data_IF_265182824113
#
_entry.id   IF_265182824113
#
_cell.length_a   1.000
_cell.length_b   1.000
_cell.length_c   1.000
_cell.angle_alpha   90.00
_cell.angle_beta   90.00
_cell.angle_gamma   90.00
#
_symmetry.space_group_name_H-M   'P 1'
#
loop_
_entity.id
_entity.type
_entity.pdbx_description
1 polymer ?
#
# COMPACT_ATOMS: atom_id res chain seq x y z
N UNK A 1 -11.75 -4.41 54.68
CA UNK A 1 -11.59 -4.24 53.48
C UNK A 1 -10.29 -3.24 52.92
N UNK A 2 -9.48 -3.06 53.63
CA UNK A 2 -7.99 -2.13 52.95
C UNK A 2 -7.11 -3.21 52.44
N UNK A 3 -7.59 -4.46 52.63
CA UNK A 3 -6.48 -5.33 52.45
C UNK A 3 -6.21 -5.88 50.53
N UNK A 4 -7.57 -5.78 50.17
CA UNK A 4 -8.20 -6.07 48.62
C UNK A 4 -7.64 -5.29 47.59
N UNK A 5 -7.47 -3.84 48.19
CA UNK A 5 -6.84 -2.37 46.98
C UNK A 5 -5.71 -2.73 46.62
N UNK A 6 -4.88 -3.29 47.78
CA UNK A 6 -3.56 -3.03 47.58
C UNK A 6 -2.93 -4.16 46.87
N UNK A 7 -3.81 -5.28 46.56
CA UNK A 7 -3.25 -6.66 46.09
C UNK A 7 -3.70 -5.63 44.24
N UNK A 8 -4.74 -5.59 43.83
CA UNK A 8 -4.92 -4.80 42.57
C UNK A 8 -4.13 -4.05 41.78
N UNK A 9 -3.57 -3.03 42.84
CA UNK A 9 -2.77 -2.38 42.47
C UNK A 9 -1.16 -2.59 42.12
N UNK A 10 -0.70 -4.10 42.84
CA UNK A 10 0.21 -4.22 42.46
C UNK A 10 0.08 -5.02 41.34
N UNK A 11 -1.02 -5.87 41.08
CA UNK A 11 -1.36 -6.88 39.70
C UNK A 11 -1.61 -5.96 38.25
N UNK A 12 -2.27 -4.44 38.81
CA UNK A 12 -1.91 -3.67 37.31
C UNK A 12 -0.55 -3.04 37.20
N UNK A 13 0.41 -2.93 38.62
CA UNK A 13 1.60 -2.80 38.27
C UNK A 13 2.24 -3.56 37.51
N UNK A 14 2.85 -4.70 37.71
CA UNK A 14 3.19 -5.45 37.10
C UNK A 14 2.49 -6.04 35.80
N UNK A 15 1.29 -5.92 35.30
CA UNK A 15 1.24 -5.85 33.73
C UNK A 15 0.97 -4.47 33.21
N UNK A 16 1.27 -3.69 33.56
CA UNK A 16 1.52 -2.63 32.95
C UNK A 16 3.26 -2.28 32.48
N UNK A 17 3.80 -3.00 33.37
CA UNK A 17 5.44 -2.97 33.13
C UNK A 17 5.73 -3.85 32.33
N UNK A 18 4.81 -4.60 32.28
CA UNK A 18 5.23 -5.64 30.93
C UNK A 18 5.06 -5.57 29.38
N UNK A 19 4.51 -4.22 28.91
CA UNK A 19 4.43 -3.21 27.64
C UNK A 19 5.36 -2.33 27.87
N UNK A 20 6.63 -2.14 26.51
CA UNK A 20 6.49 -2.93 25.37
C UNK A 20 7.66 -2.42 24.79
N UNK A 21 8.40 -4.44 24.00
CA UNK A 21 9.36 -4.48 23.85
C UNK A 21 8.93 -4.37 22.13
N UNK A 22 8.05 -4.35 21.79
CA UNK A 22 7.75 -4.50 20.18
C UNK A 22 7.89 -3.49 19.54
N UNK A 23 7.22 -2.58 19.92
CA UNK A 23 7.51 -0.60 19.26
C UNK A 23 9.20 -0.76 18.81
N UNK A 24 9.60 -0.86 19.41
CA UNK A 24 11.44 -0.88 19.20
C UNK A 24 11.74 -1.14 18.15
N UNK A 25 11.45 -2.88 17.75
CA UNK A 25 12.13 -3.49 16.88
C UNK A 25 11.54 -3.12 15.12
N UNK A 26 10.19 -2.27 15.24
CA UNK A 26 9.59 -2.24 14.48
C UNK A 26 10.13 -1.45 13.30
N UNK A 27 10.73 -0.13 14.35
CA UNK A 27 12.12 1.16 13.40
C UNK A 27 13.11 0.93 12.72
N UNK A 28 13.51 0.00 13.93
CA UNK A 28 14.90 -0.90 13.04
C UNK A 28 14.43 -1.76 12.16
N UNK A 29 13.84 -2.82 12.54
CA UNK A 29 13.38 -3.55 11.10
C UNK A 29 13.31 -3.15 10.08
N UNK A 30 12.80 -1.79 10.22
CA UNK A 30 11.89 -1.04 8.67
C UNK A 30 13.60 -0.03 8.34
N UNK A 31 14.09 0.22 9.10
CA UNK A 31 15.38 0.54 8.51
C UNK A 31 16.45 -0.48 7.61
N UNK A 32 16.45 -1.89 8.55
CA UNK A 32 17.28 -2.79 7.76
C UNK A 32 16.37 -3.47 6.53
N UNK A 33 15.63 -3.40 6.59
CA UNK A 33 14.60 -3.90 5.18
C UNK A 33 15.29 -2.69 4.34
N UNK A 34 14.75 -1.03 4.56
CA UNK A 34 15.49 0.00 3.53
C UNK A 34 17.13 -0.06 3.02
N UNK A 35 17.81 -0.82 3.81
CA UNK A 35 18.67 -0.82 3.73
C UNK A 35 19.06 -1.88 2.24
N UNK A 36 18.13 -2.66 2.86
CA UNK A 36 18.53 -3.96 1.91
C UNK A 36 17.85 -4.11 0.55
N UNK A 37 16.58 -3.19 0.28
CA UNK A 37 16.20 -2.88 -0.64
C UNK A 37 17.30 -1.68 -1.62
N UNK A 38 18.05 -0.85 -0.79
CA UNK A 38 19.19 -0.22 -1.41
C UNK A 38 19.93 -0.91 -2.05
N UNK A 39 20.38 -1.97 -1.02
CA UNK A 39 21.64 -2.93 -1.80
C UNK A 39 21.15 -3.35 -3.12
N UNK A 40 19.94 -4.11 -2.91
CA UNK A 40 19.29 -5.12 -4.14
C UNK A 40 19.28 -3.81 -5.49
N UNK A 41 18.98 -3.07 -5.17
CA UNK A 41 18.94 -1.36 -6.21
C UNK A 41 20.12 -1.75 -6.94
N UNK A 42 21.63 -1.10 -5.85
CA UNK A 42 22.58 -0.98 -5.79
C UNK A 42 23.65 -2.12 -6.65
N UNK A 43 23.02 -3.55 -6.87
CA UNK A 43 23.58 -4.45 -6.82
C UNK A 43 23.06 -5.07 -8.83
N UNK A 44 22.05 -4.36 -8.46
CA UNK A 44 21.12 -4.30 -10.33
C UNK A 44 21.52 -3.01 -11.24
N UNK A 45 22.27 -2.16 -10.43
CA UNK A 45 22.92 -1.42 -11.23
C UNK A 45 24.29 -1.27 -11.66
N UNK A 46 24.96 -2.21 -11.01
CA UNK A 46 26.32 -2.82 -10.85
C UNK A 46 26.20 -3.90 -11.70
N UNK A 47 25.44 -4.60 -11.78
CA UNK A 47 24.57 -5.85 -12.64
C UNK A 47 24.83 -4.92 -14.42
N UNK A 48 24.12 -3.73 -14.49
CA UNK A 48 23.85 -3.12 -15.57
C UNK A 48 24.97 -2.39 -16.11
N UNK A 49 26.22 -2.18 -15.59
CA UNK A 49 28.05 -1.62 -15.69
C UNK A 49 28.61 -2.94 -16.72
N UNK A 50 27.96 -4.27 -16.00
CA UNK A 50 28.67 -5.38 -16.69
C UNK A 50 27.75 -5.57 -18.56
N UNK A 51 27.13 -4.85 -18.73
CA UNK A 51 26.46 -4.77 -19.88
C UNK A 51 26.85 -3.86 -21.20
N UNK A 52 28.48 -4.14 -21.67
CA UNK A 52 28.94 -3.55 -22.56
C UNK A 52 28.59 -3.06 -23.75
N UNK A 53 27.84 -4.22 -24.49
CA UNK A 53 26.69 -4.16 -25.52
C UNK A 53 26.03 -3.21 -25.16
N UNK A 54 25.06 -2.76 -24.19
CA UNK A 54 24.12 -1.60 -24.52
C UNK A 54 24.79 -0.63 -23.88
N UNK A 55 25.55 -0.90 -23.09
CA UNK A 55 26.38 0.72 -22.38
C UNK A 55 27.82 0.60 -22.73
N UNK A 56 28.61 1.23 -23.74
CA UNK A 56 29.56 1.15 -24.23
C UNK A 56 30.60 2.14 -23.46
N UNK A 57 30.32 3.06 -22.19
CA UNK A 57 30.87 3.94 -21.66
C UNK A 57 31.08 3.83 -19.64
N UNK A 58 30.93 2.94 -19.93
CA UNK A 58 31.19 2.48 -18.72
C UNK A 58 32.66 2.78 -17.82
N UNK A 59 33.08 3.36 -16.88
CA UNK A 59 34.10 3.69 -16.34
C UNK A 59 34.75 2.64 -15.02
N UNK A 60 33.54 2.40 -14.68
CA UNK A 60 33.80 1.47 -13.22
C UNK A 60 32.30 0.88 -13.17
N UNK A 61 32.95 -0.59 -12.63
CA UNK A 61 31.81 -1.80 -12.34
C UNK A 61 31.05 -1.49 -11.30
N UNK A 62 32.06 -0.97 -10.23
CA UNK A 62 31.23 -1.23 -8.64
C UNK A 62 31.34 0.14 -8.22
N UNK A 63 30.22 0.28 -7.36
CA UNK A 63 30.19 1.96 -6.80
C UNK A 63 30.51 1.72 -5.26
N UNK A 64 30.88 2.79 -4.62
CA UNK A 64 31.17 2.62 -3.49
C UNK A 64 29.86 3.68 -2.80
N UNK A 65 29.18 3.84 -3.14
CA UNK A 65 27.86 4.55 -2.58
C UNK A 65 27.05 3.67 -1.94
N UNK A 66 26.90 4.82 -0.33
CA UNK A 66 26.42 4.42 0.42
C UNK A 66 24.36 4.94 0.52
N UNK A 67 24.09 5.89 -0.04
CA UNK A 67 23.36 6.45 -0.21
C UNK A 67 22.98 6.48 -1.35
N UNK A 68 21.36 6.48 -2.15
CA UNK A 68 20.96 6.88 -3.09
C UNK A 68 21.34 8.15 -4.31
N UNK A 69 21.64 9.23 -3.61
CA UNK A 69 22.14 10.20 -4.27
C UNK A 69 23.98 10.01 -4.95
N UNK A 70 24.60 9.43 -3.80
CA UNK A 70 25.89 8.67 -4.54
C UNK A 70 25.40 7.33 -5.62
N UNK A 71 24.64 6.81 -5.97
CA UNK A 71 24.38 5.60 -6.70
C UNK A 71 24.17 6.65 -8.12
N UNK A 72 23.25 7.65 -7.76
CA UNK A 72 22.43 8.13 -9.26
C UNK A 72 23.90 9.17 -9.77
N UNK A 73 25.23 9.62 -9.16
CA UNK A 73 26.04 10.07 -9.81
C UNK A 73 27.18 9.38 -9.70
N UNK A 74 27.34 7.44 -9.67
CA UNK A 74 27.54 6.81 -10.55
C UNK A 74 26.98 6.06 -11.58
N UNK A 75 25.50 6.25 -11.59
CA UNK A 75 24.90 6.20 -12.83
C UNK A 75 25.25 6.96 -14.13
N UNK A 76 25.25 8.61 -13.81
CA UNK A 76 25.44 9.48 -14.72
C UNK A 76 26.80 9.99 -14.91
N UNK A 77 28.24 9.13 -13.88
CA UNK A 77 29.67 8.92 -14.35
C UNK A 77 30.09 7.98 -15.03
N UNK A 78 29.09 7.21 -15.10
CA UNK A 78 28.97 5.67 -16.83
C UNK A 78 28.01 5.58 -17.35
N UNK A 79 27.33 6.71 -17.67
CA UNK A 79 26.25 7.43 -18.62
C UNK A 79 25.38 5.53 -18.76
N UNK A 80 24.48 6.03 -17.82
CA UNK A 80 23.90 4.42 -17.72
C UNK A 80 22.58 4.99 -17.65
N UNK A 81 22.14 5.18 -19.24
CA UNK A 81 20.93 5.48 -19.80
C UNK A 81 19.43 5.04 -19.27
N UNK A 82 19.03 5.93 -18.31
CA UNK A 82 17.80 5.43 -18.00
C UNK A 82 17.88 4.64 -16.54
N UNK A 83 18.70 4.25 -15.66
CA UNK A 83 18.95 3.79 -15.08
C UNK A 83 18.73 4.75 -13.55
N UNK A 84 18.39 5.84 -13.73
CA UNK A 84 18.17 7.05 -13.22
C UNK A 84 16.62 6.97 -12.06
N UNK A 85 15.84 6.60 -13.06
CA UNK A 85 14.60 6.13 -13.96
C UNK A 85 14.62 4.73 -12.88
N UNK A 86 14.91 3.85 -13.29
CA UNK A 86 14.98 2.60 -12.83
C UNK A 86 14.81 2.77 -11.28
N UNK A 87 15.89 3.35 -10.67
CA UNK A 87 16.38 3.54 -9.02
C UNK A 87 15.37 3.92 -7.90
N UNK A 88 14.70 5.72 -8.44
CA UNK A 88 13.64 6.03 -8.32
C UNK A 88 12.63 5.19 -8.16
N UNK A 89 12.14 4.31 -9.16
CA UNK A 89 10.51 3.60 -9.74
C UNK A 89 11.10 2.35 -8.64
N UNK A 90 12.45 1.57 -8.09
CA UNK A 90 12.50 1.06 -7.22
C UNK A 90 12.47 0.93 -6.01
N UNK A 91 12.95 2.58 -5.81
CA UNK A 91 13.03 2.86 -4.36
C UNK A 91 11.34 3.19 -3.93
N UNK A 92 10.91 3.52 -4.79
CA UNK A 92 8.98 4.30 -4.49
C UNK A 92 8.63 2.61 -4.07
N UNK A 93 8.60 1.72 -4.89
CA UNK A 93 8.30 0.31 -4.70
C UNK A 93 8.66 -0.49 -3.68
N UNK A 94 9.99 -0.54 -3.30
CA UNK A 94 10.34 -0.79 -2.03
C UNK A 94 10.21 -0.37 -1.07
N UNK A 95 9.72 1.24 -0.76
CA UNK A 95 9.04 2.08 0.05
C UNK A 95 7.42 1.59 0.39
N UNK A 96 6.48 0.94 -0.62
CA UNK A 96 5.37 0.47 -0.90
C UNK A 96 5.36 -1.08 -0.25
N UNK A 97 6.14 -1.96 -0.69
CA UNK A 97 6.33 -2.91 -0.07
C UNK A 97 6.45 -2.81 1.46
N UNK A 98 7.75 -2.09 2.12
CA UNK A 98 8.02 -2.30 3.27
C UNK A 98 6.69 -1.77 4.08
N UNK A 99 6.02 -0.56 3.88
CA UNK A 99 5.19 -0.48 4.41
C UNK A 99 4.09 -1.32 4.90
N UNK A 100 4.48 -2.61 4.26
CA UNK A 100 2.64 -3.82 4.23
C UNK A 100 3.62 -4.90 4.86
N UNK A 101 4.74 -4.31 6.39
CA UNK A 101 5.43 -5.01 7.33
C UNK A 101 5.03 -6.12 7.86
N UNK A 102 3.77 -7.07 7.10
CA UNK A 102 3.83 -8.44 8.05
C UNK A 102 4.37 -9.48 7.17
N UNK A 103 5.07 -9.03 6.17
CA UNK A 103 5.96 -10.00 5.60
C UNK A 103 6.70 -9.70 5.34
N UNK A 104 8.72 -9.57 5.72
CA UNK A 104 9.52 -8.57 5.42
C UNK A 104 10.26 -9.38 3.86
N UNK A 105 10.25 -10.77 4.14
CA UNK A 105 10.87 -11.60 2.65
C UNK A 105 10.10 -11.10 1.58
N UNK A 106 8.79 -11.89 1.30
CA UNK A 106 7.70 -11.13 0.44
C UNK A 106 8.28 -9.86 0.05
N UNK A 107 8.22 -8.62 0.86
CA UNK A 107 8.37 -7.09 0.74
C UNK A 107 9.92 -7.46 -0.37
N UNK A 108 10.78 -7.72 0.17
CA UNK A 108 12.25 -7.96 -0.74
C UNK A 108 12.45 -8.59 -2.18
N UNK A 109 11.22 -9.59 -1.77
CA UNK A 109 11.34 -10.64 -3.09
C UNK A 109 10.67 -10.24 -4.04
N UNK A 110 9.94 -8.98 -3.87
CA UNK A 110 8.68 -8.54 -4.58
C UNK A 110 9.57 -7.27 -4.93
N UNK A 111 10.74 -6.68 -4.69
CA UNK A 111 11.80 -5.59 -5.36
C UNK A 111 12.52 -6.68 -6.04
N UNK A 112 12.89 -7.70 -6.16
CA UNK A 112 13.64 -8.43 -6.72
C UNK A 112 13.00 -8.48 -8.18
N UNK A 113 11.79 -9.29 -8.11
CA UNK A 113 11.21 -9.82 -9.35
C UNK A 113 11.17 -7.98 -9.67
N UNK A 114 10.68 -7.28 -9.60
CA UNK A 114 10.54 -6.28 -10.09
C UNK A 114 12.01 -5.47 -10.78
N UNK A 115 12.84 -5.73 -10.45
CA UNK A 115 13.96 -5.20 -10.79
C UNK A 115 14.45 -6.53 -11.68
N UNK A 116 14.18 -7.64 -11.66
CA UNK A 116 14.40 -8.92 -12.32
C UNK A 116 13.69 -8.29 -13.66
N UNK A 117 12.56 -8.06 -13.88
CA UNK A 117 11.52 -7.74 -14.90
C UNK A 117 12.03 -6.46 -15.47
N UNK A 118 12.33 -5.54 -14.71
CA UNK A 118 12.89 -4.57 -15.45
C UNK A 118 14.34 -4.54 -15.75
N UNK A 119 15.34 -5.07 -15.74
CA UNK A 119 16.43 -5.46 -16.50
C UNK A 119 16.60 -6.68 -17.31
N UNK A 120 16.28 -7.63 -17.23
CA UNK A 120 16.69 -8.92 -17.65
C UNK A 120 15.19 -9.83 -18.39
N UNK A 121 13.83 -8.70 -18.77
CA UNK A 121 12.68 -9.38 -19.23
C UNK A 121 12.28 -8.42 -20.38
N UNK A 122 11.49 -9.23 -21.61
CA UNK A 122 10.84 -8.62 -22.68
C UNK A 122 12.57 -8.54 -23.81
N UNK A 123 12.18 -7.00 -24.21
CA UNK A 123 13.49 -7.09 -24.98
C UNK A 123 14.99 -7.00 -24.55
N UNK A 124 15.00 -6.88 -23.51
CA UNK A 124 15.70 -6.76 -22.19
C UNK A 124 16.59 -8.13 -21.84
N UNK A 125 16.00 -9.50 -22.42
CA UNK A 125 15.86 -11.00 -21.92
C UNK A 125 17.17 -11.64 -22.21
N UNK A 126 18.13 -10.76 -23.43
CA UNK A 126 19.42 -11.12 -23.24
C UNK A 126 20.31 -11.21 -22.40
N UNK A 127 20.02 -10.39 -21.66
CA UNK A 127 21.03 -9.99 -20.54
C UNK A 127 21.26 -11.01 -19.72
N UNK A 128 20.04 -11.90 -19.75
CA UNK A 128 20.19 -13.27 -18.85
C UNK A 128 21.16 -14.27 -19.90
N UNK A 129 21.90 -14.44 -20.32
CA UNK A 129 22.49 -14.73 -20.98
C UNK A 129 24.17 -14.51 -21.11
N UNK A 130 24.30 -13.48 -20.36
CA UNK A 130 25.65 -12.35 -19.72
C UNK A 130 26.35 -13.49 -18.72
N UNK A 131 27.75 -13.66 -18.89
CA UNK A 131 28.39 -14.19 -17.95
C UNK A 131 28.29 -14.15 -16.35
N UNK A 132 28.04 -12.67 -16.20
CA UNK A 132 27.75 -11.92 -14.65
C UNK A 132 26.13 -12.19 -13.80
N UNK A 133 24.92 -12.59 -14.94
CA UNK A 133 24.39 -13.03 -14.55
C UNK A 133 23.96 -13.61 -13.10
N UNK A 134 24.13 -14.88 -13.21
CA UNK A 134 24.10 -15.86 -12.34
C UNK A 134 24.81 -15.43 -11.20
N UNK A 135 25.77 -14.88 -10.94
CA UNK A 135 26.50 -13.92 -10.33
C UNK A 135 25.15 -12.78 -9.95
N UNK A 136 25.21 -11.99 -10.62
CA UNK A 136 23.87 -11.16 -9.69
C UNK A 136 22.67 -11.52 -9.31
N UNK A 137 22.40 -13.03 -9.90
CA UNK A 137 20.54 -12.57 -9.39
C UNK A 137 21.54 -13.60 -7.69
N UNK A 138 22.36 -14.97 -7.63
CA UNK A 138 22.86 -15.31 -6.38
C UNK A 138 23.08 -14.26 -4.96
N UNK A 139 23.78 -13.23 -6.02
CA UNK A 139 23.65 -11.51 -4.88
C UNK A 139 22.56 -11.00 -4.52
N UNK A 140 21.06 -10.69 -5.09
CA UNK A 140 20.31 -10.56 -5.07
C UNK A 140 19.90 -11.57 -3.51
N UNK A 141 19.51 -12.50 -3.49
CA UNK A 141 18.91 -14.32 -2.91
C UNK A 141 20.38 -13.78 -2.07
N UNK A 142 21.15 -13.56 -1.64
CA UNK A 142 22.32 -13.21 0.02
C UNK A 142 21.71 -11.50 0.18
N UNK A 143 21.02 -10.83 -0.38
CA UNK A 143 21.12 -9.89 0.47
C UNK A 143 19.80 -9.48 1.33
N UNK A 144 18.79 -10.71 0.80
CA UNK A 144 17.23 -10.87 0.84
C UNK A 144 17.36 -12.08 2.11
N UNK A 145 18.47 -13.02 2.19
CA UNK A 145 18.87 -13.74 3.02
C UNK A 145 19.24 -13.00 4.53
N UNK A 146 20.16 -12.51 4.07
CA UNK A 146 21.32 -11.82 4.92
C UNK A 146 20.37 -10.65 5.79
N UNK A 147 19.26 -10.16 5.12
CA UNK A 147 18.50 -9.22 5.49
C UNK A 147 17.59 -9.91 6.79
N UNK A 148 16.88 -11.12 7.11
CA UNK A 148 16.02 -11.77 7.15
C UNK A 148 16.88 -12.56 8.08
N UNK A 149 17.86 -12.78 8.52
CA UNK A 149 18.93 -13.87 9.26
C UNK A 149 19.46 -12.91 10.65
N UNK A 150 19.56 -11.87 10.45
CA UNK A 150 20.03 -10.82 11.71
C UNK A 150 19.08 -10.72 12.75
N UNK A 151 17.79 -11.80 12.83
CA UNK A 151 17.29 -11.52 14.21
C UNK A 151 17.58 -11.96 15.66
N UNK A 152 18.95 -13.22 15.44
CA UNK A 152 19.14 -14.14 16.71
C UNK A 152 20.80 -14.06 16.75
N UNK A 153 21.39 -13.21 16.50
CA UNK A 153 22.84 -12.80 17.10
C UNK A 153 23.45 -11.74 17.91
N UNK A 154 23.58 -12.08 19.47
CA UNK A 154 23.94 -11.07 20.55
C UNK A 154 25.65 -11.07 19.33
N UNK A 155 26.24 -9.50 19.44
CA UNK A 155 27.37 -9.34 18.55
C UNK A 155 28.33 -10.40 19.14
N UNK A 156 29.22 -11.11 18.02
CA UNK A 156 30.17 -11.42 17.63
C UNK A 156 31.26 -10.23 16.79
N UNK A 157 32.32 -9.74 17.45
CA UNK A 157 32.82 -8.92 16.24
C UNK A 157 33.11 -9.52 15.06
N UNK A 158 33.24 -9.15 13.83
CA UNK A 158 33.73 -9.80 12.71
C UNK A 158 35.36 -9.55 12.81
N UNK A 159 35.66 -10.76 13.23
CA UNK A 159 37.35 -10.79 12.61
C UNK A 159 37.05 -10.37 10.45
N UNK A 160 38.16 -9.58 10.62
CA UNK A 160 39.25 -9.52 9.59
C UNK A 160 40.03 -10.75 9.16
N UNK A 161 39.38 -11.45 8.19
CA UNK A 161 40.24 -12.77 7.37
C UNK A 161 41.20 -12.08 6.46
N UNK A 162 42.22 -11.56 6.53
CA UNK A 162 43.32 -11.20 5.76
C UNK A 162 43.46 -12.58 4.93
N UNK A 163 43.09 -11.78 3.75
CA UNK A 163 43.86 -13.21 2.51
C UNK A 163 45.25 -12.80 2.12
N UNK A 164 46.30 -13.96 2.34
CA UNK A 164 47.59 -14.05 1.94
C UNK A 164 48.32 -13.28 0.90
N UNK A 165 48.92 -12.09 0.71
CA UNK A 165 48.94 -11.30 -0.76
C UNK A 165 50.81 -12.30 -0.55
N UNK A 166 51.45 -12.62 -1.57
CA UNK A 166 52.19 -13.11 -1.84
C UNK A 166 53.51 -12.06 -0.99
N UNK A 167 54.56 -12.96 -0.74
CA UNK A 167 55.46 -12.00 -0.64
C UNK A 167 56.67 -11.15 -1.66
N UNK A 168 57.04 -9.87 -1.25
CA UNK A 168 58.53 -9.88 -2.11
C UNK A 168 59.04 -8.63 -1.01
N UNK A 169 59.88 -8.35 -0.51
CA UNK A 169 60.67 -7.47 0.23
C UNK A 169 60.83 -6.46 -0.12
N UNK A 170 61.25 -5.25 0.08
CA UNK A 170 62.71 -4.32 0.45
C UNK A 170 62.06 -2.54 1.19
N UNK A 171 63.21 -2.83 2.26
CA UNK A 171 64.02 -2.15 3.32
C UNK A 171 63.39 -0.47 3.78
N UNK A 172 63.38 -0.58 4.97
CA UNK A 172 64.03 0.96 5.63
C UNK A 172 63.40 2.32 5.44
N UNK A 173 63.27 2.72 6.61
CA UNK A 173 63.91 3.66 7.13
C UNK A 173 62.89 4.85 8.04
N UNK A 174 62.31 4.63 9.07
CA UNK A 174 63.46 5.16 10.54
C UNK A 174 63.46 6.48 9.97
N UNK A 175 62.28 7.37 11.13
CA UNK A 175 63.13 8.94 12.04
C UNK A 175 61.55 9.06 12.91
N UNK A 176 62.15 9.62 13.62
CA UNK A 176 61.86 9.77 14.98
C UNK A 176 61.10 11.10 15.61
N UNK A 177 60.82 11.80 16.42
CA UNK A 177 61.14 12.93 16.99
C UNK A 177 59.82 13.75 17.26
N UNK A 178 60.69 14.78 18.34
CA UNK A 178 58.77 15.04 18.86
C UNK A 178 58.46 16.32 19.63
N UNK A 179 57.66 16.42 20.95
CA UNK A 179 56.56 17.15 21.16
C UNK A 179 57.35 18.53 21.36
N UNK A 180 56.82 19.79 22.18
CA UNK A 180 55.99 20.39 23.30
C UNK A 180 54.77 21.25 23.52
N UNK A 181 54.25 20.78 24.50
CA UNK A 181 53.40 21.16 25.83
C UNK A 181 52.96 23.13 25.76
N UNK A 182 51.56 23.10 25.84
CA UNK A 182 51.37 24.64 26.79
C UNK A 182 49.99 24.30 27.15
N UNK A 183 49.90 24.82 29.06
CA UNK A 183 49.19 24.58 29.52
C UNK A 183 48.87 26.39 29.71
N UNK A 184 47.47 26.43 30.12
CA UNK A 184 47.22 27.56 31.62
C UNK A 184 45.76 27.11 31.92
N UNK A 185 45.55 26.97 33.15
CA UNK A 185 45.45 28.12 34.23
C UNK A 185 44.06 27.95 34.80
N UNK A 186 43.44 27.38 35.73
CA UNK A 186 42.49 28.03 36.61
C UNK A 186 41.83 29.42 37.06
N UNK A 187 40.85 29.41 36.89
CA UNK A 187 40.30 31.18 37.36
C UNK A 187 39.45 30.56 37.93
N UNK A 188 39.40 30.22 39.21
CA UNK A 188 38.12 29.74 40.56
C UNK A 188 37.77 31.15 40.97
N UNK A 189 36.13 30.95 40.51
CA UNK A 189 35.42 32.32 40.61
C UNK A 189 33.94 31.43 41.64
N UNK A 190 34.07 31.66 43.53
CA UNK A 190 33.00 31.22 43.74
C UNK A 190 31.75 31.95 43.66
N UNK A 191 31.06 31.18 42.73
CA UNK A 191 29.19 31.83 42.80
C UNK A 191 28.41 30.34 42.94
N UNK A 192 28.51 29.62 42.67
CA UNK A 192 27.86 28.41 42.50
C UNK A 192 26.87 27.50 42.65
N UNK A 193 26.23 28.21 43.56
CA UNK A 193 25.08 27.22 44.69
C UNK A 193 23.90 27.17 43.96
N UNK A 194 23.30 28.23 43.61
CA UNK A 194 22.04 28.47 43.23
C UNK A 194 21.80 27.84 41.57
N UNK A 195 22.63 27.77 40.59
CA UNK A 195 23.00 27.14 38.98
C UNK A 195 23.07 25.47 39.17
N UNK A 196 23.06 25.21 40.23
CA UNK A 196 23.53 23.81 39.97
C UNK A 196 22.04 22.88 40.75
N UNK A 197 21.05 24.07 41.46
CA UNK A 197 19.63 23.83 41.84
C UNK A 197 18.41 23.79 40.88
N UNK A 198 18.85 24.78 39.79
CA UNK A 198 18.25 25.04 38.58
C UNK A 198 18.31 24.18 37.29
N UNK A 199 19.79 23.68 37.60
CA UNK A 199 19.80 21.95 36.83
C UNK A 199 19.05 20.61 37.21
N UNK A 200 19.14 21.02 38.47
CA UNK A 200 18.57 19.39 39.03
C UNK A 200 17.16 19.15 38.95
N UNK A 201 16.42 20.94 39.18
CA UNK A 201 14.85 21.33 38.94
C UNK A 201 14.67 20.75 37.15
N UNK A 202 15.47 21.39 36.48
CA UNK A 202 14.93 20.65 34.88
C UNK A 202 15.31 19.66 34.56
N UNK A 203 16.20 18.61 35.22
CA UNK A 203 16.52 17.29 34.97
C UNK A 203 15.29 17.25 35.61
N UNK A 204 14.47 17.06 36.40
CA UNK A 204 13.52 16.68 37.47
C UNK A 204 12.30 17.03 36.60
N UNK A 205 11.91 17.94 36.49
CA UNK A 205 11.38 18.20 35.75
C UNK A 205 10.98 17.49 33.79
N UNK A 206 12.37 17.32 33.45
CA UNK A 206 11.54 16.55 31.84
C UNK A 206 11.68 14.72 32.66
N UNK A 207 12.07 14.68 33.43
CA UNK A 207 11.80 13.14 33.87
C UNK A 207 10.14 12.66 34.72
N UNK A 208 9.51 14.25 34.77
CA UNK A 208 7.93 13.87 35.35
C UNK A 208 7.21 13.83 34.01
N UNK A 209 7.71 14.88 32.99
CA UNK A 209 7.29 14.92 31.57
C UNK A 209 6.84 13.45 31.07
N UNK A 210 8.14 12.85 30.97
CA UNK A 210 8.65 11.69 30.59
C UNK A 210 7.54 10.39 31.11
N UNK A 211 8.01 10.30 32.38
CA UNK A 211 6.70 9.68 33.35
C UNK A 211 5.51 9.71 33.11
N UNK A 212 4.50 10.90 32.94
CA UNK A 212 4.05 11.31 31.98
C UNK A 212 2.98 10.91 31.07
N UNK A 213 4.19 11.29 30.17
CA UNK A 213 3.87 9.96 28.85
C UNK A 213 3.96 9.18 28.84
N UNK A 214 4.85 8.64 29.35
CA UNK A 214 4.99 6.98 29.75
C UNK A 214 3.78 6.50 30.18
N UNK A 215 2.93 7.20 31.31
CA UNK A 215 1.38 6.45 32.11
C UNK A 215 0.43 6.69 30.94
N UNK A 216 0.96 7.91 30.14
CA UNK A 216 -0.86 7.76 29.03
C UNK A 216 -0.54 7.07 27.72
N UNK A 217 0.79 6.64 27.14
CA UNK A 217 1.34 5.51 26.60
C UNK A 217 0.61 4.35 26.97
N UNK A 218 0.97 3.96 28.37
CA UNK A 218 0.84 2.55 29.15
C UNK A 218 -0.97 2.27 29.74
N UNK A 219 -1.36 3.60 29.71
CA UNK A 219 -3.01 3.24 29.91
C UNK A 219 -3.62 3.41 29.03
N UNK A 220 -3.37 3.18 27.73
CA UNK A 220 -3.66 2.87 26.45
C UNK A 220 -4.37 1.58 26.36
N UNK A 221 -5.13 0.45 27.01
CA UNK A 221 -4.88 -1.04 26.69
C UNK A 221 -5.03 -1.06 24.73
N UNK A 222 -4.15 -2.01 24.55
CA UNK A 222 -4.57 -2.22 23.60
C UNK A 222 -5.71 -3.24 22.97
N UNK A 223 -6.50 -2.60 22.27
CA UNK A 223 -7.90 -3.56 21.75
C UNK A 223 -7.38 -4.42 20.44
N UNK A 224 -6.00 -4.77 20.04
CA UNK A 224 -5.28 -5.13 19.18
C UNK A 224 -5.34 -6.52 18.78
N UNK A 225 -5.45 -7.29 20.13
CA UNK A 225 -4.90 -8.90 20.11
C UNK A 225 -6.21 -9.84 19.58
N UNK A 226 -7.39 -9.20 19.13
CA UNK A 226 -8.31 -10.32 18.50
C UNK A 226 -8.55 -9.51 17.22
N UNK A 227 -7.96 -8.07 16.88
CA UNK A 227 -7.76 -8.10 15.36
C UNK A 227 -6.67 -8.58 14.60
N UNK A 228 -5.42 -8.86 15.48
CA UNK A 228 -4.28 -9.56 15.01
C UNK A 228 -4.88 -11.08 14.60
N UNK A 229 -5.15 -12.11 15.59
CA UNK A 229 -5.49 -13.18 15.21
C UNK A 229 -6.37 -13.41 13.73
N UNK A 230 -7.30 -12.30 13.43
CA UNK A 230 -8.08 -11.96 12.64
C UNK A 230 -7.11 -11.70 11.30
N UNK A 231 -6.51 -10.70 10.94
CA UNK A 231 -5.55 -10.32 9.99
C UNK A 231 -4.93 -11.35 9.81
N UNK A 232 -4.20 -12.53 10.66
CA UNK A 232 -3.07 -13.66 10.59
C UNK A 232 -4.02 -14.90 9.67
N UNK A 233 -5.34 -14.79 10.19
CA UNK A 233 -6.26 -16.20 9.22
C UNK A 233 -7.03 -15.49 8.19
N UNK A 234 -6.72 -14.13 7.68
CA UNK A 234 -7.00 -13.52 6.79
C UNK A 234 -5.88 -13.34 5.72
N UNK A 235 -4.39 -13.33 6.23
CA UNK A 235 -3.30 -13.44 5.56
C UNK A 235 -3.09 -14.82 5.12
N UNK A 236 -3.47 -15.75 5.59
CA UNK A 236 -3.81 -17.41 5.44
C UNK A 236 -4.03 -17.35 4.12
N UNK A 237 -5.28 -17.48 4.47
CA UNK A 237 -6.47 -17.16 3.17
C UNK A 237 -5.97 -16.97 2.18
N UNK A 238 -5.68 -15.38 2.25
CA UNK A 238 -5.26 -14.61 1.25
C UNK A 238 -4.12 -15.36 0.46
N UNK A 239 -3.09 -16.10 1.35
CA UNK A 239 -1.52 -16.57 0.63
C UNK A 239 -2.22 -17.81 -0.05
N UNK A 240 -3.45 -18.37 0.23
CA UNK A 240 -3.72 -19.94 -0.40
C UNK A 240 -4.84 -19.51 -1.36
N UNK A 241 -5.44 -18.51 -1.48
CA UNK A 241 -5.89 -17.81 -2.77
C UNK A 241 -5.10 -17.41 -3.74
N UNK A 242 -4.15 -16.59 -3.52
CA UNK A 242 -2.69 -16.15 -4.51
C UNK A 242 -2.17 -17.47 -4.93
N UNK A 243 -1.48 -18.76 -3.67
CA UNK A 243 -1.33 -19.50 -4.62
C UNK A 243 -2.08 -20.02 -5.28
N UNK A 244 -3.37 -20.69 -5.17
CA UNK A 244 -4.61 -21.30 -6.26
C UNK A 244 -4.66 -20.30 -7.29
N UNK A 245 -4.33 -18.94 -7.33
CA UNK A 245 -4.52 -18.38 -8.48
C UNK A 245 -3.29 -18.52 -8.95
N UNK A 246 -2.24 -18.75 -8.92
CA UNK A 246 -0.59 -19.16 -9.45
C UNK A 246 -0.55 -20.28 -10.08
N UNK A 247 -1.19 -21.57 -9.05
CA UNK A 247 -1.62 -22.50 -10.16
C UNK A 247 -2.44 -22.61 -11.03
N UNK A 248 -3.57 -21.62 -11.06
CA UNK A 248 -4.04 -21.17 -12.07
C UNK A 248 -3.75 -20.43 -13.28
N UNK A 249 -2.86 -19.59 -12.83
CA UNK A 249 -1.93 -18.47 -13.98
C UNK A 249 -0.86 -19.85 -14.51
N UNK A 250 -0.86 -20.64 -13.94
CA UNK A 250 -0.07 -21.96 -14.87
C UNK A 250 -0.47 -22.79 -15.47
N UNK A 251 -2.18 -22.82 -15.25
CA UNK A 251 -3.24 -23.91 -15.83
C UNK A 251 -4.02 -23.47 -16.70
N UNK A 252 -3.72 -22.07 -16.81
CA UNK A 252 -5.35 -21.33 -18.08
C UNK A 252 -4.28 -20.04 -18.46
N UNK A 253 -4.97 -19.78 -19.74
CA UNK A 253 -6.05 -20.08 -20.68
C UNK A 253 -5.42 -19.44 -21.95
N UNK A 254 -4.54 -20.15 -22.77
CA UNK A 254 -4.92 -19.54 -24.41
C UNK A 254 -5.26 -20.87 -25.33
N UNK A 255 -3.62 -21.65 -24.95
CA UNK A 255 -4.25 -23.26 -25.44
C UNK A 255 -5.34 -23.34 -26.06
N UNK A 256 -5.87 -23.90 -24.18
CA UNK A 256 -7.30 -24.40 -24.29
C UNK A 256 -8.34 -24.28 -24.61
N UNK A 257 -8.51 -23.05 -24.54
CA UNK A 257 -9.60 -21.97 -24.99
C UNK A 257 -9.65 -22.05 -26.73
N UNK A 258 -8.62 -21.57 -27.09
CA UNK A 258 -8.25 -21.89 -28.50
C UNK A 258 -8.85 -23.29 -29.06
N UNK A 259 -8.18 -24.62 -28.53
CA UNK A 259 -8.27 -25.92 -28.80
C UNK A 259 -9.77 -25.89 -28.66
N UNK A 260 -10.65 -25.44 -27.80
CA UNK A 260 -12.32 -26.02 -27.43
C UNK A 260 -12.98 -25.50 -28.66
N UNK A 261 -12.66 -24.03 -28.53
CA UNK A 261 -13.33 -23.31 -30.25
C UNK A 261 -12.74 -23.97 -31.41
N UNK A 262 -11.76 -24.41 -31.89
CA UNK A 262 -11.38 -25.04 -32.58
C UNK A 262 -12.71 -26.54 -33.00
N UNK A 263 -12.65 -27.19 -31.89
CA UNK A 263 -13.18 -28.27 -31.44
C UNK A 263 -14.91 -28.15 -31.69
N UNK A 264 -15.08 -27.15 -31.25
CA UNK A 264 -16.78 -26.15 -31.32
C UNK A 264 -16.51 -26.29 -33.10
N UNK A 265 -15.58 -25.53 -33.87
CA UNK A 265 -15.58 -24.70 -34.86
C UNK A 265 -16.38 -26.06 -35.98
N UNK A 266 -15.27 -27.19 -35.44
CA UNK A 266 -15.16 -28.49 -36.45
C UNK A 266 -16.57 -29.18 -36.67
N UNK A 267 -17.05 -29.53 -35.26
CA UNK A 267 -17.98 -29.73 -34.98
C UNK A 267 -19.83 -28.87 -35.73
N UNK A 268 -19.07 -27.47 -35.72
CA UNK A 268 -20.34 -27.00 -36.63
C UNK A 268 -20.32 -27.35 -37.88
N UNK A 269 -18.99 -27.24 -38.75
CA UNK A 269 -18.72 -27.49 -40.22
C UNK A 269 -19.30 -28.66 -40.62
N UNK A 270 -19.22 -29.82 -39.32
CA UNK A 270 -19.40 -31.29 -39.97
C UNK A 270 -21.20 -31.13 -39.94
N UNK A 271 -22.29 -30.42 -39.13
CA UNK A 271 -23.22 -29.79 -38.89
C UNK A 271 -23.80 -29.51 -40.54
N UNK A 272 -23.30 -28.20 -40.99
CA UNK A 272 -23.53 -27.66 -41.97
C UNK A 272 -23.41 -28.45 -43.62
N UNK A 273 -22.10 -28.89 -43.19
CA UNK A 273 -22.06 -30.20 -44.42
C UNK A 273 -23.39 -31.35 -44.19
N UNK A 274 -23.78 -31.80 -43.26
CA UNK A 274 -24.56 -33.05 -43.38
C UNK A 274 -26.04 -32.68 -44.10
N UNK A 275 -26.20 -30.93 -43.63
CA UNK A 275 -27.50 -30.53 -43.84
C UNK A 275 -27.70 -30.01 -45.25
N UNK A 276 -26.15 -30.05 -45.79
CA UNK A 276 -26.21 -29.42 -47.31
C UNK A 276 -26.72 -30.57 -48.02
N UNK A 277 -25.82 -32.09 -47.76
CA UNK A 277 -26.67 -33.10 -49.12
C UNK A 277 -27.67 -33.83 -48.40
N UNK A 278 -28.84 -33.09 -47.37
CA UNK A 278 -30.28 -33.11 -47.79
C UNK A 278 -31.10 -32.56 -48.25
N UNK A 279 -30.67 -31.00 -49.34
CA UNK A 279 -32.20 -30.40 -49.10
C UNK A 279 -32.18 -30.70 -50.61
N UNK A 280 -33.02 -31.18 -51.17
CA UNK A 280 -33.46 -31.39 -52.63
C UNK A 280 -33.67 -29.84 -53.18
N UNK A 281 -33.66 -29.56 -54.63
CA UNK A 281 -33.37 -28.63 -55.13
C UNK A 281 -34.98 -27.80 -55.11
N UNK A 282 -35.41 -27.16 -54.99
CA UNK A 282 -37.18 -26.69 -54.77
C UNK A 282 -37.18 -24.96 -54.97
N UNK A 283 -38.20 -24.84 -55.91
CA UNK A 283 -38.09 -23.65 -57.21
C UNK A 283 -37.97 -22.30 -56.10
N UNK A 284 -37.55 -21.18 -56.73
CA UNK A 284 -37.84 -19.38 -56.46
C UNK A 284 -39.13 -19.28 -56.58
N UNK A 285 -39.63 -18.24 -55.28
CA UNK A 285 -40.74 -17.80 -55.56
C UNK A 285 -40.04 -15.86 -54.58
N UNK A 286 -40.40 -15.34 -55.54
CA UNK A 286 -40.40 -14.07 -55.45
C UNK A 286 -41.52 -12.83 -54.20
N UNK A 287 -41.03 -12.17 -53.46
CA UNK A 287 -42.31 -11.58 -53.37
C UNK A 287 -41.40 -10.59 -51.66
N UNK A 288 -41.61 -9.30 -52.05
CA UNK A 288 -40.90 -8.22 -51.67
C UNK A 288 -40.81 -7.53 -50.31
N UNK A 289 -40.08 -6.58 -50.35
CA UNK A 289 -40.03 -5.60 -49.07
C UNK A 289 -40.73 -4.69 -49.13
N UNK A 290 -41.97 -4.08 -47.91
CA UNK A 290 -42.36 -3.15 -47.13
C UNK A 290 -41.66 -2.17 -46.22
N UNK A 291 -41.90 -1.00 -46.57
CA UNK A 291 -41.31 -0.12 -45.84
C UNK A 291 -42.42 0.92 -45.22
N UNK A 292 -42.15 0.96 -43.57
CA UNK A 292 -43.05 1.50 -42.60
C UNK A 292 -42.03 2.45 -42.42
N UNK A 293 -42.81 3.60 -42.64
CA UNK A 293 -42.50 5.31 -41.92
C UNK A 293 -42.83 5.53 -40.50
N UNK A 294 -42.10 6.39 -39.63
CA UNK A 294 -42.79 6.53 -38.40
C UNK A 294 -43.71 8.02 -38.21
N UNK A 295 -45.08 8.03 -37.40
CA UNK A 295 -45.39 9.34 -37.78
C UNK A 295 -45.04 9.91 -36.08
N UNK A 296 -45.04 11.07 -36.99
CA UNK A 296 -45.36 12.24 -35.32
C UNK A 296 -46.29 12.36 -34.43
N UNK A 297 -46.15 12.71 -33.27
CA UNK A 297 -47.38 13.22 -32.28
C UNK A 297 -46.86 14.72 -31.61
N UNK A 298 -47.76 15.35 -31.76
CA UNK A 298 -47.96 17.14 -31.51
C UNK A 298 -48.66 17.35 -30.55
N UNK A 299 -48.10 17.93 -29.44
CA UNK A 299 -49.66 18.91 -28.49
C UNK A 299 -50.01 17.82 -27.49
N UNK A 300 -50.53 19.10 -26.47
CA UNK A 300 -51.13 20.20 -26.33
C UNK A 300 -50.80 21.36 -25.13
N UNK A 301 -50.71 22.77 -25.46
CA UNK A 301 -51.11 23.74 -24.28
C UNK A 301 -51.76 23.41 -23.29
N UNK A 302 -51.63 23.82 -22.04
CA UNK A 302 -52.06 24.74 -20.39
C UNK A 302 -52.50 26.00 -20.67
N UNK A 303 -53.33 27.02 -19.63
CA UNK A 303 -52.86 27.73 -20.13
C UNK A 303 -53.01 29.15 -18.88
N UNK A 304 -52.48 30.64 -19.13
CA UNK A 304 -52.41 31.11 -18.69
C UNK A 304 -53.64 31.47 -17.75
N UNK A 305 -52.96 32.42 -16.55
CA UNK A 305 -54.12 33.07 -15.54
C UNK A 305 -53.67 34.26 -14.81
N UNK A 306 -53.95 35.11 -14.36
CA UNK A 306 -53.77 36.63 -14.22
C UNK A 306 -53.52 37.15 -12.82
N UNK A 307 -52.24 38.25 -13.20
CA UNK A 307 -52.10 39.31 -11.89
C UNK A 307 -53.17 39.16 -10.31
N UNK A 308 -51.83 39.59 -9.35
CA UNK A 308 -52.04 40.02 -8.16
C UNK A 308 -50.79 40.95 -8.22
N UNK A 309 -51.22 42.18 -7.13
CA UNK A 309 -50.50 43.12 -7.18
C UNK A 309 -49.38 42.87 -5.79
N UNK A 310 -48.79 43.67 -5.73
CA UNK A 310 -47.18 44.19 -4.93
C UNK A 310 -47.90 43.93 -3.73
N UNK A 311 -46.60 43.35 -2.55
CA UNK A 311 -46.56 43.38 -1.65
C UNK A 311 -44.97 43.97 -0.99
N UNK A 312 -44.55 44.59 -0.92
CA UNK A 312 -43.24 44.74 -0.22
C UNK A 312 -42.75 44.18 1.14
N UNK A 313 -41.31 43.83 1.28
CA UNK A 313 -40.70 42.91 2.07
C UNK A 313 -40.85 41.59 2.14
N UNK A 314 -40.13 40.98 1.38
CA UNK A 314 -39.41 39.73 1.74
C UNK A 314 -38.41 40.23 2.17
N UNK A 315 -38.17 39.30 3.38
CA UNK A 315 -37.03 39.14 3.65
C UNK A 315 -36.21 38.22 2.48
N UNK A 316 -35.03 37.88 2.33
CA UNK A 316 -34.59 36.96 1.64
C UNK A 316 -34.54 35.77 2.77
N UNK A 317 -35.76 34.60 2.47
CA UNK A 317 -36.19 33.22 2.65
C UNK A 317 -34.73 33.04 1.83
N UNK A 318 -33.76 32.69 2.74
CA UNK A 318 -32.48 31.95 2.18
C UNK A 318 -33.11 30.28 2.22
N UNK A 319 -33.54 29.90 1.03
CA UNK A 319 -34.30 28.24 0.62
C UNK A 319 -32.93 27.49 1.06
N UNK A 320 -33.05 26.80 2.07
CA UNK A 320 -31.63 25.86 2.65
C UNK A 320 -31.52 24.88 1.33
N UNK A 321 -30.41 24.69 1.26
CA UNK A 321 -29.80 24.06 -0.06
C UNK A 321 -30.07 22.94 -0.02
N UNK A 322 -30.45 22.45 -0.88
CA UNK A 322 -31.13 20.96 -1.22
C UNK A 322 -30.13 20.40 -0.61
N UNK A 323 -30.08 19.20 -0.22
CA UNK A 323 -28.92 18.25 -0.11
C UNK A 323 -28.76 17.55 -1.45
N UNK A 324 -27.10 17.54 -1.49
CA UNK A 324 -26.98 16.91 -2.94
C UNK A 324 -26.19 15.46 -2.45
N UNK A 325 -27.36 14.43 -3.18
CA UNK A 325 -27.25 13.10 -2.74
C UNK A 325 -25.86 12.70 -4.03
N UNK A 326 -25.32 11.84 -3.31
CA UNK A 326 -23.68 11.59 -4.19
C UNK A 326 -23.93 9.92 -3.95
N UNK A 327 -23.55 9.52 -5.10
CA UNK A 327 -23.11 7.69 -4.53
C UNK A 327 -21.37 7.28 -5.08
N UNK A 328 -21.15 6.15 -4.30
CA UNK A 328 -19.80 5.54 -4.23
C UNK A 328 -20.11 4.36 -4.31
N UNK A 329 -18.94 3.37 -4.58
CA UNK A 329 -19.04 2.11 -4.62
C UNK A 329 -18.38 1.41 -3.90
N UNK A 330 -16.95 1.98 -3.24
CA UNK A 330 -16.43 2.11 -2.12
C UNK A 330 -15.51 3.29 -1.53
N UNK A 331 -14.31 3.11 -0.77
CA UNK A 331 -14.27 3.82 0.00
C UNK A 331 -12.52 3.87 -0.35
N UNK A 332 -12.06 4.00 -1.90
CA UNK A 332 -11.00 3.68 -2.64
C UNK A 332 -9.97 4.23 -2.57
N UNK A 333 -9.65 5.63 -0.91
CA UNK A 333 -8.77 5.66 -0.17
C UNK A 333 -8.56 5.11 0.71
N UNK A 334 -9.04 4.36 1.08
CA UNK A 334 -9.26 4.00 2.17
C UNK A 334 -9.53 4.51 4.03
N UNK A 335 -9.13 5.78 3.89
CA UNK A 335 -10.07 6.55 4.82
C UNK A 335 -10.86 7.53 4.22
N UNK A 336 -11.38 7.11 2.98
CA UNK A 336 -11.82 7.90 2.34
C UNK A 336 -12.46 7.92 0.97
N UNK A 337 -13.47 8.79 -0.09
CA UNK A 337 -13.93 8.07 -0.93
C UNK A 337 -12.98 10.06 -2.14
N UNK A 338 -12.48 9.49 -2.97
CA UNK A 338 -11.91 10.26 -4.15
C UNK A 338 -13.00 11.27 -4.60
N UNK A 339 -13.16 12.81 -4.67
CA UNK A 339 -14.57 13.30 -5.34
C UNK A 339 -14.77 12.90 -6.32
N UNK A 340 -13.76 12.87 -7.31
CA UNK A 340 -14.06 12.53 -8.78
C UNK A 340 -14.40 11.20 -9.08
N UNK A 341 -14.50 10.31 -8.02
CA UNK A 341 -14.93 8.67 -7.89
C UNK A 341 -16.32 8.87 -7.64
N UNK A 342 -17.11 9.82 -7.17
CA UNK A 342 -18.96 10.10 -6.51
C UNK A 342 -19.37 9.79 -7.91
N UNK A 343 -20.70 9.50 -7.94
CA UNK A 343 -21.35 9.20 -8.96
C UNK A 343 -22.28 10.58 -8.34
N UNK A 344 -23.65 11.36 -9.45
CA UNK A 344 -24.80 11.86 -8.90
C UNK A 344 -26.09 11.32 -8.88
N UNK A 345 -25.73 9.43 -9.86
CA UNK A 345 -26.79 8.66 -9.90
C UNK A 345 -26.33 7.30 -9.19
N UNK A 346 -27.16 6.90 -8.82
CA UNK A 346 -27.52 5.69 -7.81
C UNK A 346 -26.65 4.44 -8.79
N UNK A 347 -26.36 3.45 -8.65
CA UNK A 347 -26.10 2.50 -9.78
C UNK A 347 -26.19 1.25 -9.15
N UNK A 348 -25.63 0.10 -9.85
CA UNK A 348 -25.72 -1.17 -9.26
C UNK A 348 -25.31 -1.64 -8.43
N UNK A 349 -23.76 -0.74 -8.37
CA UNK A 349 -22.89 -1.12 -7.64
C UNK A 349 -21.93 -0.02 -6.72
N UNK A 350 -23.07 1.28 -6.68
CA UNK A 350 -22.93 1.91 -5.58
C UNK A 350 -23.29 2.05 -4.31
N UNK A 351 -22.01 1.09 -3.47
CA UNK A 351 -22.83 0.44 -1.93
C UNK A 351 -23.13 1.59 -1.16
N UNK A 352 -22.66 2.63 -1.19
CA UNK A 352 -22.55 3.78 -0.57
C UNK A 352 -23.53 5.49 -0.87
N UNK A 353 -24.65 5.44 -0.01
CA UNK A 353 -25.37 6.75 -0.39
C UNK A 353 -24.40 7.67 0.76
N UNK A 354 -24.37 9.17 0.40
CA UNK A 354 -23.08 10.02 0.30
C UNK A 354 -24.35 11.96 0.40
N UNK A 355 -24.67 11.92 1.81
CA UNK A 355 -25.44 13.19 1.91
C UNK A 355 -24.49 14.46 2.03
N UNK A 356 -24.07 15.60 1.45
CA UNK A 356 -23.86 16.16 1.47
C UNK A 356 -24.26 17.62 2.38
N UNK A 357 -23.81 17.76 3.56
CA UNK A 357 -24.92 18.75 4.16
C UNK A 357 -23.61 20.46 4.73
N UNK A 358 -22.98 20.32 4.18
CA UNK A 358 -22.08 21.76 3.67
C UNK A 358 -21.06 21.88 2.28
N UNK A 359 -20.14 22.79 2.21
CA UNK A 359 -19.03 22.87 1.51
C UNK A 359 -18.03 21.74 1.74
N UNK A 360 -18.25 21.55 3.29
CA UNK A 360 -16.81 20.41 3.89
C UNK A 360 -17.33 19.38 4.68
N UNK A 361 -18.50 19.48 4.89
CA UNK A 361 -18.99 18.17 5.13
C UNK A 361 -19.80 17.14 5.16
N UNK A 362 -20.09 16.24 5.26
CA UNK A 362 -21.46 15.09 4.46
C UNK A 362 -21.39 14.21 5.22
N UNK A 363 -22.43 13.15 5.24
CA UNK A 363 -22.58 12.07 5.90
C UNK A 363 -23.27 10.94 4.80
N UNK A 364 -22.72 9.47 5.32
CA UNK A 364 -22.82 8.31 4.23
C UNK A 364 -23.50 7.43 5.24
N UNK A 365 -23.94 5.90 4.35
CA UNK A 365 -24.92 4.88 4.33
C UNK A 365 -24.61 4.18 4.03
N UNK A 366 -24.77 2.65 4.34
CA UNK A 366 -24.90 1.23 2.93
C UNK A 366 -26.09 1.93 2.70
N UNK A 367 -25.83 1.80 0.69
CA UNK A 367 -27.76 1.67 0.28
C UNK A 367 -28.64 0.62 0.58
N UNK A 368 -29.79 1.72 0.41
CA UNK A 368 -30.72 0.24 0.45
C UNK A 368 -31.04 -0.68 0.00
N UNK A 369 -30.19 -0.22 -1.75
CA UNK A 369 -30.46 -1.16 -3.17
C UNK A 369 -30.13 -2.45 -2.48
N UNK A 370 -30.97 -3.81 -2.79
CA UNK A 370 -31.00 -5.15 -2.96
C UNK A 370 -29.36 -5.11 -3.81
N UNK A 371 -29.42 -5.03 -4.97
CA UNK A 371 -28.18 -5.01 -5.71
C UNK A 371 -26.80 -4.75 -5.07
N UNK A 372 -26.98 -3.59 -4.68
CA UNK A 372 -25.90 -2.84 -3.98
C UNK A 372 -25.36 -3.94 -2.66
N UNK A 373 -26.72 -4.18 -1.94
CA UNK A 373 -26.25 -4.40 -0.61
C UNK A 373 -25.74 -6.18 -0.83
N UNK A 374 -26.28 -7.11 -2.17
CA UNK A 374 -25.82 -8.01 -2.76
C UNK A 374 -24.16 -8.14 -2.91
N UNK A 375 -23.76 -6.83 -3.78
CA UNK A 375 -22.34 -6.87 -3.66
C UNK A 375 -21.78 -6.72 -2.64
N UNK A 376 -22.00 -5.75 -2.30
CA UNK A 376 -20.92 -5.92 -0.43
C UNK A 376 -21.12 -7.02 0.25
N UNK A 377 -22.64 -7.83 0.27
CA UNK A 377 -22.28 -8.99 1.03
C UNK A 377 -21.58 -10.23 -0.26
N UNK A 378 -21.26 -10.11 -0.74
CA UNK A 378 -20.53 -11.14 -1.53
C UNK A 378 -18.86 -10.71 -1.15
N UNK A 379 -18.24 -9.60 -0.79
CA UNK A 379 -17.12 -9.57 0.10
C UNK A 379 -17.25 -8.42 0.63
N UNK A 380 -17.49 -8.46 2.61
CA UNK A 380 -17.81 -7.65 3.33
C UNK A 380 -16.84 -7.17 3.53
N UNK A 381 -16.04 -7.69 3.55
CA UNK A 381 -14.32 -6.90 3.87
C UNK A 381 -13.79 -5.95 2.65
N UNK A 382 -13.54 -6.67 1.41
CA UNK A 382 -13.54 -5.51 0.28
C UNK A 382 -14.01 -4.51 0.43
N UNK A 383 -15.74 -4.37 0.39
CA UNK A 383 -16.54 -3.33 0.17
C UNK A 383 -16.84 -2.13 1.71
N UNK A 384 -16.82 -3.01 2.79
CA UNK A 384 -17.41 -2.44 4.18
C UNK A 384 -16.57 -2.30 4.92
N UNK A 385 -15.36 -2.91 5.51
CA UNK A 385 -14.27 -2.85 6.12
C UNK A 385 -13.57 -1.64 6.63
N UNK A 386 -13.55 -0.71 5.28
CA UNK A 386 -12.79 0.54 5.37
C UNK A 386 -13.36 2.14 5.97
N UNK A 387 -14.74 1.73 5.42
CA UNK A 387 -16.23 2.77 5.49
C UNK A 387 -16.68 2.38 6.91
N UNK A 388 -17.02 1.54 7.21
CA UNK A 388 -18.20 0.93 8.53
C UNK A 388 -17.69 0.14 9.42
N UNK A 389 -18.22 0.01 11.02
CA UNK A 389 -18.13 -0.71 11.94
C UNK A 389 -19.31 -1.75 12.41
N UNK A 390 -19.27 -3.07 12.33
CA UNK A 390 -19.85 -4.13 12.24
C UNK A 390 -20.13 -3.98 13.28
N UNK A 391 -21.59 -3.94 13.97
CA UNK A 391 -22.26 -4.26 15.20
C UNK A 391 -22.63 -5.56 14.95
N UNK A 392 -22.53 -6.77 14.26
CA UNK A 392 -23.06 -8.08 13.77
C UNK A 392 -22.42 -8.99 13.03
N UNK A 393 -21.63 -9.83 12.92
CA UNK A 393 -21.64 -10.58 11.68
C UNK A 393 -22.09 -10.96 10.40
N UNK A 394 -21.50 -10.64 9.33
CA UNK A 394 -22.14 -10.66 8.08
C UNK A 394 -22.51 -12.62 7.91
N UNK A 395 -23.85 -12.87 7.67
CA UNK A 395 -24.38 -13.93 7.50
C UNK A 395 -24.54 -13.95 5.73
N UNK A 396 -24.40 -15.10 5.74
CA UNK A 396 -24.66 -15.33 3.80
C UNK A 396 -26.22 -15.21 3.60
N UNK A 397 -26.90 -14.97 3.74
CA UNK A 397 -28.82 -14.54 4.08
C UNK A 397 -28.99 -13.28 4.61
N UNK A 398 -28.72 -12.38 5.06
CA UNK A 398 -28.26 -11.10 5.73
C UNK A 398 -28.58 -10.12 5.00
N UNK A 399 -29.79 -9.17 5.51
CA UNK A 399 -29.21 -7.85 4.93
C UNK A 399 -28.32 -6.92 5.91
N UNK A 400 -27.93 -5.64 5.09
CA UNK A 400 -27.67 -4.68 5.58
C UNK A 400 -28.07 -3.76 6.23
N UNK A 401 -28.63 -3.44 7.44
CA UNK A 401 -28.80 -1.57 7.84
C UNK A 401 -27.91 -1.00 8.54
N UNK A 402 -27.69 0.21 8.12
CA UNK A 402 -26.79 0.98 8.83
C UNK A 402 -27.67 1.34 9.76
N UNK A 403 -27.58 1.66 11.14
CA UNK A 403 -28.02 2.07 12.23
C UNK A 403 -27.59 3.61 13.00
N UNK A 404 -26.37 3.75 12.16
CA UNK A 404 -25.72 5.06 12.54
C UNK A 404 -24.92 5.55 11.41
N UNK A 405 -25.50 6.48 10.71
CA UNK A 405 -24.37 6.91 9.51
C UNK A 405 -23.50 7.68 9.73
N UNK A 406 -22.29 7.40 8.91
CA UNK A 406 -20.92 7.86 9.30
C UNK A 406 -20.66 9.25 8.51
N UNK A 407 -19.50 9.95 8.85
CA UNK A 407 -19.40 11.23 8.84
C UNK A 407 -18.15 11.58 7.80
N UNK A 408 -18.20 12.55 6.72
CA UNK A 408 -17.10 13.21 6.24
C UNK A 408 -17.05 13.99 6.18
N UNK A 409 -15.34 14.57 6.14
CA UNK A 409 -14.97 16.49 5.68
C UNK A 409 -14.38 15.93 4.49
N UNK A 410 -14.62 17.00 3.82
CA UNK A 410 -13.46 17.43 1.90
C UNK A 410 -12.37 17.91 2.90
N UNK A 411 -11.12 17.29 2.45
CA UNK A 411 -9.74 17.16 2.34
C UNK A 411 -9.11 17.90 0.72
N UNK A 412 -9.38 18.96 0.56
CA UNK A 412 -8.40 18.59 -0.91
C UNK A 412 -10.19 18.09 -2.32
N UNK A 413 -9.76 17.48 -2.73
CA UNK A 413 -10.32 16.42 -3.76
C UNK A 413 -10.19 15.04 -2.98
N UNK A 414 -10.56 15.18 -2.04
CA UNK A 414 -10.88 13.62 -0.98
C UNK A 414 -12.09 14.16 0.36
N UNK A 415 -13.35 13.20 0.50
CA UNK A 415 -14.08 12.98 1.11
C UNK A 415 -13.43 12.04 2.36
N UNK A 416 -13.03 12.55 3.23
CA UNK A 416 -12.23 11.84 4.54
C UNK A 416 -12.96 11.43 5.51
N UNK A 417 -13.51 9.86 5.86
CA UNK A 417 -13.98 9.30 6.64
C UNK A 417 -13.64 9.78 8.56
N UNK A 418 -14.60 10.73 9.02
CA UNK A 418 -14.09 10.96 10.62
C UNK A 418 -15.00 10.17 11.75
N UNK A 419 -15.80 9.88 11.02
CA UNK A 419 -16.84 8.83 11.62
C UNK A 419 -17.07 7.93 11.02
N UNK A 420 -16.95 6.17 11.05
CA UNK A 420 -17.30 5.15 10.46
C UNK A 420 -18.78 5.15 10.76
N UNK A 421 -19.37 4.66 9.67
CA UNK A 421 -20.92 4.14 9.44
C UNK A 421 -21.03 2.99 10.57
N UNK A 422 -22.06 2.89 11.43
CA UNK A 422 -22.18 1.73 11.96
C UNK A 422 -23.50 0.77 11.32
N UNK A 423 -22.71 -0.68 11.27
CA UNK A 423 -24.16 -1.21 10.51
C UNK A 423 -24.32 -2.64 11.36
N UNK A 424 -25.31 -3.11 11.31
CA UNK A 424 -25.72 -4.05 11.62
C UNK A 424 -25.98 -5.23 10.30
N UNK A 425 -26.07 -6.29 10.36
CA UNK A 425 -26.73 -7.49 9.53
C UNK A 425 -27.85 -8.09 10.12
N UNK A 426 -28.79 -8.06 9.37
CA UNK A 426 -30.13 -8.75 9.77
C UNK A 426 -30.91 -9.41 9.12
#
# INVERSE_FOLDING_TARGET
>A
MICQTTRWILLLGVLLLNRPAFAQNAAENRKKLDQAAFQLIKTTVEFLTTDTQTFQHVKANRCQCDSYDGLKDFITQNELIGADKLVDEARRRAAQNIAQINQPRTALEGVKDYLNQKVASGDRASRQNLPTYAAFESAMDGIINRALTTGSAVAAPEQTVDTPEAATPTATSETAEPAPVATPSNTQSNSNSMDSFALFLSILSLVGVAFLAYLVVKNQKPQQSARDVQFDSQLAKLSDRISKLEVRKNQTNETFQLNAQLEALERSVRLLEQNRTEKPAAPTARVPLEVVKPAVQEAPDEPEVPNRPANRFRTPTVEPARPTALFARTADLGDGFSAGGLLTTPERDTVFDITIQSDTQATYQVSENADAQRLALSDPYSYLNDACEYLTQPNPNSRIRTEQPGQLTLQGDKWKITEKAKIRFI
#
